data_IF_587659447322
#
_entry.id   IF_587659447322
#
_cell.length_a   1.000
_cell.length_b   1.000
_cell.length_c   1.000
_cell.angle_alpha   90.00
_cell.angle_beta   90.00
_cell.angle_gamma   90.00
#
_symmetry.space_group_name_H-M   'P 1'
#
loop_
_entity.id
_entity.type
_entity.pdbx_description
1 polymer ?
#
# COMPACT_ATOMS: atom_id res chain seq x y z
N UNK A 1 12.25 4.47 7.45
CA UNK A 1 13.40 4.70 8.29
C UNK A 1 13.72 3.08 8.43
N UNK A 2 14.63 2.17 8.26
CA UNK A 2 15.02 0.80 8.73
C UNK A 2 15.25 0.85 10.18
N UNK A 3 14.20 -0.60 10.31
CA UNK A 3 14.52 -0.90 11.69
C UNK A 3 15.62 -1.80 11.77
N UNK A 4 16.26 -1.00 12.95
CA UNK A 4 17.99 -1.97 12.86
C UNK A 4 17.91 -3.53 14.02
N UNK A 5 18.32 -4.37 13.72
CA UNK A 5 18.87 -5.51 14.82
C UNK A 5 18.23 -5.07 16.00
N UNK A 6 19.11 -3.65 16.75
CA UNK A 6 18.93 -3.38 17.84
C UNK A 6 17.86 -2.53 18.51
N UNK A 7 17.00 -2.93 17.66
CA UNK A 7 15.61 -2.45 18.41
C UNK A 7 14.66 -3.55 18.97
N UNK A 8 15.19 -4.44 18.56
CA UNK A 8 14.46 -5.83 19.14
C UNK A 8 15.51 -6.61 20.15
N UNK A 9 16.57 -6.04 20.21
CA UNK A 9 17.24 -6.72 21.36
C UNK A 9 17.73 -5.79 22.64
N UNK A 10 17.24 -4.82 22.84
CA UNK A 10 17.37 -3.83 24.12
C UNK A 10 16.08 -4.00 24.89
N UNK A 11 15.42 -5.21 24.96
CA UNK A 11 14.71 -5.46 25.81
C UNK A 11 14.28 -6.42 26.43
N UNK A 12 14.36 -7.07 27.83
CA UNK A 12 13.95 -8.99 27.78
C UNK A 12 15.38 -9.62 27.06
N UNK A 13 16.43 -10.46 27.81
CA UNK A 13 17.06 -11.38 27.90
C UNK A 13 17.81 -12.28 26.95
N UNK A 14 19.00 -12.90 27.63
CA UNK A 14 19.51 -13.20 26.56
C UNK A 14 19.58 -14.75 25.76
N UNK A 15 18.49 -14.12 25.10
CA UNK A 15 18.03 -15.58 23.90
C UNK A 15 17.38 -15.01 22.42
N UNK A 16 17.48 -15.83 21.81
CA UNK A 16 16.92 -15.65 20.43
C UNK A 16 15.69 -15.84 20.34
N UNK A 17 14.79 -15.13 20.78
CA UNK A 17 13.25 -15.33 20.73
C UNK A 17 12.59 -14.77 19.17
N UNK A 18 11.71 -14.95 18.96
CA UNK A 18 10.86 -14.89 17.34
C UNK A 18 10.32 -13.15 17.35
N UNK A 19 10.87 -12.49 18.25
CA UNK A 19 10.46 -11.28 18.45
C UNK A 19 11.27 -9.86 17.20
N UNK A 20 12.31 -10.93 16.64
CA UNK A 20 13.24 -10.13 15.90
C UNK A 20 12.82 -10.59 14.17
N UNK A 21 11.73 -11.45 13.97
CA UNK A 21 11.42 -11.93 12.93
C UNK A 21 10.40 -10.51 12.15
N UNK A 22 9.36 -10.49 12.62
CA UNK A 22 9.08 -8.91 12.50
C UNK A 22 9.73 -7.55 11.86
N UNK A 23 11.00 -7.48 11.85
CA UNK A 23 11.97 -6.55 11.90
C UNK A 23 12.47 -6.79 10.63
N UNK A 24 13.01 -8.01 10.24
CA UNK A 24 13.69 -8.22 9.22
C UNK A 24 12.21 -7.98 8.07
N UNK A 25 11.26 -8.45 8.69
CA UNK A 25 10.13 -8.31 7.99
C UNK A 25 9.57 -7.29 7.75
N UNK A 26 9.27 -6.51 8.47
CA UNK A 26 9.16 -4.76 8.48
C UNK A 26 10.18 -4.38 7.61
N UNK A 27 11.27 -4.43 7.77
CA UNK A 27 12.40 -3.45 6.67
C UNK A 27 12.22 -4.26 5.46
N UNK A 28 12.44 -5.55 5.09
CA UNK A 28 11.58 -5.90 4.02
C UNK A 28 10.91 -5.47 3.39
N UNK A 29 9.61 -4.86 3.95
CA UNK A 29 8.43 -4.39 3.68
C UNK A 29 8.82 -2.82 3.27
N UNK A 30 9.13 -2.19 3.76
CA UNK A 30 9.63 -0.75 3.97
C UNK A 30 10.58 -1.12 2.52
N UNK A 31 11.57 -1.96 1.99
CA UNK A 31 12.41 -1.93 0.81
C UNK A 31 11.66 -1.76 -0.51
N UNK A 32 10.64 -3.19 -0.28
CA UNK A 32 8.95 -3.16 -1.40
C UNK A 32 9.08 -1.86 -1.31
N UNK A 33 7.81 -1.30 -0.59
CA UNK A 33 7.16 0.18 -0.85
C UNK A 33 7.90 0.74 -1.19
N UNK A 34 9.38 1.21 -1.37
CA UNK A 34 9.77 2.08 -1.52
C UNK A 34 9.76 1.88 -3.05
N UNK A 35 10.10 0.69 -3.53
CA UNK A 35 10.36 0.39 -4.55
C UNK A 35 8.67 0.20 -5.34
N UNK A 36 7.66 -0.11 -4.87
CA UNK A 36 6.40 -0.17 -5.73
C UNK A 36 6.15 1.43 -5.40
N UNK A 37 6.67 2.26 -4.91
CA UNK A 37 6.05 3.64 -5.09
C UNK A 37 6.56 4.38 -6.26
N UNK A 38 7.71 4.25 -6.82
CA UNK A 38 8.48 4.46 -8.55
C UNK A 38 8.30 3.54 -9.19
N UNK A 39 7.55 2.21 -9.06
CA UNK A 39 6.79 1.55 -10.19
C UNK A 39 5.40 1.50 -10.12
N UNK A 40 4.95 2.11 -9.21
CA UNK A 40 3.18 2.86 -9.39
C UNK A 40 3.14 4.10 -10.03
N UNK A 41 4.32 5.07 -10.18
CA UNK A 41 4.12 6.18 -10.82
C UNK A 41 4.65 6.12 -12.32
N UNK A 42 5.58 5.39 -12.85
CA UNK A 42 6.03 4.99 -13.93
C UNK A 42 4.88 4.02 -14.76
N UNK A 43 4.08 3.30 -14.15
CA UNK A 43 3.44 2.54 -15.12
C UNK A 43 2.14 3.34 -14.79
N UNK A 44 1.50 4.62 -14.09
CA UNK A 44 0.79 5.73 -13.86
C UNK A 44 0.75 6.71 -15.25
N UNK A 45 1.90 6.50 -15.59
CA UNK A 45 2.83 8.03 -16.59
C UNK A 45 2.68 7.08 -18.12
N UNK A 46 2.65 5.90 -18.11
CA UNK A 46 2.85 5.00 -19.46
C UNK A 46 1.43 4.54 -19.74
N UNK A 47 0.97 4.25 -19.00
CA UNK A 47 -1.06 4.30 -18.87
C UNK A 47 -1.58 5.21 -19.51
N UNK A 48 -1.60 6.11 -18.68
CA UNK A 48 -2.14 7.63 -19.18
C UNK A 48 -1.48 7.92 -20.15
N UNK A 49 -0.67 7.75 -20.72
CA UNK A 49 0.10 8.40 -22.11
C UNK A 49 -0.41 7.63 -23.09
N UNK A 50 -0.55 6.43 -22.93
CA UNK A 50 -1.10 5.22 -23.57
C UNK A 50 -2.75 5.39 -24.06
N UNK A 51 -3.43 5.63 -23.06
CA UNK A 51 -4.58 6.38 -23.14
C UNK A 51 -5.18 7.67 -23.75
N UNK A 52 -4.00 8.88 -23.60
CA UNK A 52 -4.67 9.92 -24.61
C UNK A 52 -3.65 9.69 -26.00
N UNK A 53 -2.89 8.77 -26.74
CA UNK A 53 -2.22 8.73 -27.66
C UNK A 53 -3.26 7.46 -28.40
N UNK A 54 -4.22 7.14 -27.77
CA UNK A 54 -5.77 5.91 -28.52
C UNK A 54 -6.07 6.76 -29.69
N UNK A 55 -6.01 8.01 -29.88
CA UNK A 55 -6.14 9.09 -31.04
C UNK A 55 -7.86 8.02 -31.88
N UNK A 56 -8.58 7.03 -31.52
CA UNK A 56 -9.64 7.13 -32.50
C UNK A 56 -9.41 5.09 -32.69
N UNK A 57 -7.76 4.66 -32.70
CA UNK A 57 -7.86 3.16 -33.28
C UNK A 57 -8.64 2.54 -32.17
N UNK A 58 -9.88 1.34 -32.60
CA UNK A 58 -10.75 0.52 -31.75
C UNK A 58 -9.89 -0.35 -30.75
N UNK A 59 -8.86 -0.87 -30.98
CA UNK A 59 -8.06 -1.88 -30.54
C UNK A 59 -7.45 -0.54 -29.35
N UNK A 60 -6.81 0.12 -29.36
CA UNK A 60 -6.23 0.60 -28.20
C UNK A 60 -7.35 1.91 -27.37
N UNK A 61 -8.50 1.63 -28.14
CA UNK A 61 -9.79 2.45 -27.37
C UNK A 61 -10.45 1.65 -26.39
N UNK A 62 -10.30 -0.08 -26.78
CA UNK A 62 -11.29 -1.04 -25.97
C UNK A 62 -10.24 -1.75 -24.79
N UNK A 63 -8.78 -1.64 -25.46
CA UNK A 63 -7.43 -1.64 -24.21
C UNK A 63 -7.63 -0.61 -22.89
N UNK A 64 -7.88 1.04 -23.92
CA UNK A 64 -8.08 2.09 -22.83
C UNK A 64 -9.11 1.93 -21.87
N UNK A 65 -10.88 1.79 -22.44
CA UNK A 65 -11.42 0.92 -21.55
C UNK A 65 -11.29 0.43 -20.39
N UNK A 66 -10.57 -0.77 -21.07
CA UNK A 66 -10.35 -2.12 -19.92
C UNK A 66 -9.43 -1.46 -18.90
N UNK A 67 -8.71 -0.57 -18.86
CA UNK A 67 -7.46 0.22 -18.07
C UNK A 67 -8.00 1.41 -17.06
N UNK A 68 -8.84 1.98 -17.95
CA UNK A 68 -10.06 2.92 -17.21
C UNK A 68 -10.93 2.02 -16.06
N UNK A 69 -11.51 1.05 -17.04
CA UNK A 69 -12.63 0.28 -15.65
C UNK A 69 -11.67 -0.32 -14.48
N UNK A 70 -10.19 -1.04 -14.84
CA UNK A 70 -9.63 -1.29 -13.65
C UNK A 70 -8.80 -0.09 -12.63
N UNK A 71 -8.87 0.74 -13.31
CA UNK A 71 -8.06 2.02 -12.87
C UNK A 71 -9.41 2.64 -11.81
N UNK A 72 -10.66 2.65 -11.90
CA UNK A 72 -11.85 3.24 -11.84
C UNK A 72 -12.60 2.25 -10.30
N UNK A 73 -11.99 0.92 -10.42
CA UNK A 73 -12.40 -0.34 -9.45
C UNK A 73 -11.19 -0.03 -8.42
N UNK A 74 -10.01 0.60 -8.90
CA UNK A 74 -9.03 0.66 -7.73
C UNK A 74 -8.96 1.82 -6.97
N UNK A 75 -9.84 2.63 -7.24
CA UNK A 75 -10.35 3.80 -6.60
C UNK A 75 -11.56 3.71 -5.55
N UNK A 76 -12.57 3.14 -6.17
CA UNK A 76 -13.40 2.43 -5.02
C UNK A 76 -13.19 1.39 -4.61
N UNK A 77 -12.09 0.63 -4.67
CA UNK A 77 -11.48 -0.50 -3.58
C UNK A 77 -10.79 0.42 -2.34
N UNK A 78 -9.85 1.34 -2.62
CA UNK A 78 -9.71 2.42 -1.39
C UNK A 78 -10.33 3.06 -0.78
N UNK A 79 -11.54 3.91 -1.87
CA UNK A 79 -12.79 4.18 -0.61
C UNK A 79 -13.54 3.17 -0.02
N UNK A 80 -13.64 2.36 -0.38
CA UNK A 80 -14.26 1.31 0.51
C UNK A 80 -13.61 0.64 1.12
N UNK A 81 -12.01 0.60 1.01
CA UNK A 81 -11.18 0.10 2.30
C UNK A 81 -11.43 0.93 3.84
N UNK A 82 -11.53 2.60 3.44
CA UNK A 82 -11.88 3.61 4.48
C UNK A 82 -12.67 3.21 5.16
N UNK A 83 -14.15 3.14 4.16
CA UNK A 83 -15.41 2.63 5.18
C UNK A 83 -15.05 1.73 6.29
N UNK A 84 -15.12 0.50 5.19
CA UNK A 84 -14.53 -0.78 6.14
C UNK A 84 -13.76 -0.88 7.58
N UNK A 85 -12.56 0.01 7.33
CA UNK A 85 -11.60 0.41 8.85
C UNK A 85 -12.55 1.16 9.88
N UNK A 86 -13.28 1.93 9.38
CA UNK A 86 -13.87 2.81 9.84
C UNK A 86 -15.15 2.17 10.71
N UNK A 87 -15.67 1.20 10.32
CA UNK A 87 -16.56 0.28 10.88
C UNK A 87 -16.15 -0.55 11.85
N UNK A 88 -14.79 -1.32 11.58
CA UNK A 88 -13.94 -1.82 12.40
C UNK A 88 -13.41 -1.31 13.52
N UNK A 89 -12.89 -0.14 13.45
CA UNK A 89 -12.33 0.67 14.72
C UNK A 89 -13.62 1.22 15.18
N UNK A 90 -14.46 1.59 15.00
CA UNK A 90 -16.14 1.91 15.99
C UNK A 90 -17.06 0.38 17.21
N UNK A 91 -16.87 -0.64 15.82
CA UNK A 91 -17.02 -1.77 16.62
C UNK A 91 -16.08 -2.32 17.63
N UNK A 92 -14.45 -2.02 17.54
CA UNK A 92 -13.14 -2.52 18.43
C UNK A 92 -12.97 -1.09 18.85
N UNK A 93 -13.37 -0.24 19.34
CA UNK A 93 -12.81 0.90 19.91
C UNK A 93 -11.36 0.91 19.80
N UNK A 94 -10.47 0.64 18.50
CA UNK A 94 -9.49 1.09 18.49
C UNK A 94 -9.02 2.37 17.55
N UNK A 95 -8.46 2.98 18.27
CA UNK A 95 -8.85 4.61 17.83
C UNK A 95 -7.57 4.91 17.09
N UNK A 96 -6.60 3.60 16.49
CA UNK A 96 -5.78 4.14 15.48
C UNK A 96 -5.58 2.66 14.75
N UNK A 97 -5.26 2.26 13.61
CA UNK A 97 -5.08 1.67 12.80
C UNK A 97 -3.42 2.04 12.28
N UNK A 98 -2.25 1.69 12.35
CA UNK A 98 -1.21 2.01 11.58
C UNK A 98 -0.89 1.49 10.48
N UNK A 99 -0.87 1.22 9.19
CA UNK A 99 -0.24 0.60 7.81
C UNK A 99 1.07 1.21 7.91
N UNK A 100 2.00 0.55 8.18
CA UNK A 100 3.19 1.65 8.08
C UNK A 100 3.71 2.97 8.51
N UNK A 101 3.76 3.90 7.46
CA UNK A 101 3.30 5.26 7.76
C UNK A 101 2.16 5.71 7.45
N UNK A 102 1.50 4.92 7.07
CA UNK A 102 0.24 5.29 6.70
C UNK A 102 -1.25 5.25 7.66
N UNK A 103 -1.80 6.45 8.70
CA UNK A 103 -2.39 6.32 9.83
C UNK A 103 -3.71 6.33 9.66
N UNK A 104 -4.73 5.26 9.54
CA UNK A 104 -5.93 5.15 9.30
C UNK A 104 -6.89 5.46 10.44
N UNK A 105 -7.92 6.35 10.81
CA UNK A 105 -9.09 6.91 11.50
C UNK A 105 -8.62 7.05 13.03
N UNK A 106 -7.53 8.27 13.33
CA UNK A 106 -7.04 8.63 14.51
C UNK A 106 -8.02 9.90 14.70
N UNK A 107 -8.63 9.83 15.93
CA UNK A 107 -9.42 10.79 15.92
C UNK A 107 -9.22 10.96 17.66
#
# INVERSE_FOLDING_TARGET
MFKVWKDCAQGQDEVATLDCLPIVFSNFLNALLMFVGIFALSVFILGGFTYMNSGGDPKKLESARGALTFGILGVILVLLSFVIINIISFVTGAECIKFGNFSLGCN
#
